data_IF_602613422983
#
_entry.id   IF_602613422983
#
_cell.length_a   1.000
_cell.length_b   1.000
_cell.length_c   1.000
_cell.angle_alpha   90.00
_cell.angle_beta   90.00
_cell.angle_gamma   90.00
#
_symmetry.space_group_name_H-M   'P 1'
#
loop_
_entity.id
_entity.type
_entity.pdbx_description
1 polymer ?
#
# COMPACT_ATOMS: atom_id res chain seq x y z
N UNK A 1 28.27 56.50 -33.13
CA UNK A 1 28.09 55.08 -32.82
C UNK A 1 28.25 54.79 -31.29
N UNK A 2 26.91 54.61 -30.74
CA UNK A 2 27.09 54.02 -29.39
C UNK A 2 27.33 53.06 -29.08
N UNK A 3 27.63 52.66 -27.45
CA UNK A 3 27.94 51.19 -27.44
C UNK A 3 26.85 50.93 -26.95
N UNK A 4 26.21 49.59 -27.15
CA UNK A 4 25.21 48.74 -26.38
C UNK A 4 25.37 48.58 -25.00
N UNK A 5 23.87 48.99 -24.28
CA UNK A 5 23.92 48.57 -22.46
C UNK A 5 24.08 47.08 -22.54
N UNK A 6 24.53 47.22 -21.45
CA UNK A 6 25.24 45.99 -20.73
C UNK A 6 24.24 45.15 -20.48
N UNK A 7 23.70 43.88 -20.92
CA UNK A 7 22.59 42.54 -21.00
C UNK A 7 22.33 42.47 -19.71
N UNK A 8 20.93 42.98 -18.91
CA UNK A 8 21.26 42.75 -17.29
C UNK A 8 21.32 41.31 -16.90
N UNK A 9 22.28 41.00 -15.90
CA UNK A 9 22.81 40.07 -15.49
C UNK A 9 21.52 39.05 -14.48
N UNK A 10 20.55 38.78 -14.93
CA UNK A 10 19.26 38.42 -14.17
C UNK A 10 19.01 36.91 -14.81
N UNK A 11 19.23 36.38 -16.29
CA UNK A 11 19.13 35.16 -16.62
C UNK A 11 19.57 34.33 -15.83
N UNK A 12 20.38 33.95 -14.79
CA UNK A 12 21.42 33.21 -14.64
C UNK A 12 20.16 32.38 -13.31
N UNK A 13 19.04 32.70 -12.78
CA UNK A 13 18.19 32.14 -11.67
C UNK A 13 17.46 31.48 -12.04
N UNK A 14 16.48 31.40 -12.72
CA UNK A 14 15.25 30.83 -13.10
C UNK A 14 15.71 29.12 -13.03
N UNK A 15 16.79 28.27 -12.75
CA UNK A 15 16.67 27.44 -12.62
C UNK A 15 16.88 26.64 -11.17
N UNK A 16 16.92 27.72 -10.44
CA UNK A 16 16.99 26.94 -8.71
C UNK A 16 16.15 27.60 -7.97
N UNK A 17 15.26 26.54 -8.40
CA UNK A 17 13.90 26.59 -7.16
C UNK A 17 12.69 25.80 -7.95
N UNK A 18 12.33 24.65 -8.84
CA UNK A 18 11.43 23.69 -8.69
C UNK A 18 11.82 23.43 -7.24
N UNK A 19 11.21 23.56 -6.31
CA UNK A 19 10.88 23.36 -5.02
C UNK A 19 9.70 21.91 -5.23
N UNK A 20 10.92 20.62 -4.97
CA UNK A 20 10.04 19.53 -4.10
C UNK A 20 8.67 19.89 -4.21
N UNK A 21 8.30 20.74 -3.35
CA UNK A 21 6.97 21.24 -2.80
C UNK A 21 6.24 21.53 -3.93
N UNK A 22 6.89 22.35 -4.90
CA UNK A 22 5.67 22.83 -5.88
C UNK A 22 5.35 21.58 -7.39
N UNK A 23 6.45 20.65 -6.99
CA UNK A 23 6.21 19.69 -7.90
C UNK A 23 5.41 18.60 -7.08
N UNK A 24 5.01 18.24 -5.51
CA UNK A 24 4.08 17.72 -5.51
C UNK A 24 2.54 18.23 -5.46
N UNK A 25 2.82 19.58 -4.98
CA UNK A 25 1.77 20.53 -5.08
C UNK A 25 1.16 20.13 -6.37
N UNK A 26 1.69 20.37 -7.67
CA UNK A 26 1.47 20.44 -8.61
C UNK A 26 0.67 18.82 -9.53
N UNK A 27 1.38 17.51 -8.64
CA UNK A 27 1.13 16.54 -8.98
C UNK A 27 -0.29 15.94 -7.67
N UNK A 28 0.14 17.20 -7.28
CA UNK A 28 -1.57 16.77 -6.01
C UNK A 28 -2.66 17.28 -6.49
N UNK A 29 -2.40 18.33 -7.52
CA UNK A 29 -3.39 18.82 -8.16
C UNK A 29 -4.20 19.12 -9.54
N UNK A 30 -4.55 17.35 -8.82
CA UNK A 30 -5.49 16.41 -9.96
C UNK A 30 -5.64 14.56 -9.11
N UNK A 31 -5.46 14.79 -8.04
CA UNK A 31 -5.33 13.31 -7.01
C UNK A 31 -6.89 13.50 -6.29
N UNK A 32 -7.90 13.16 -7.75
CA UNK A 32 -8.94 12.87 -6.77
C UNK A 32 -9.07 11.87 -5.34
N UNK A 33 -9.41 12.40 -4.20
CA UNK A 33 -9.79 11.78 -2.96
C UNK A 33 -8.61 10.76 -2.55
N UNK A 34 -8.02 11.28 -1.33
CA UNK A 34 -7.17 10.03 -0.86
C UNK A 34 -8.16 9.77 -0.29
N UNK A 35 -8.45 8.34 0.27
CA UNK A 35 -9.22 7.49 1.56
C UNK A 35 -8.26 6.81 1.91
N UNK A 36 -8.40 6.73 3.45
CA UNK A 36 -7.59 5.95 4.53
C UNK A 36 -8.59 4.25 4.46
N UNK A 37 -8.43 3.05 3.77
CA UNK A 37 -8.69 2.12 4.72
C UNK A 37 -8.11 1.52 6.04
N UNK A 38 -8.51 1.76 6.96
CA UNK A 38 -7.60 1.27 8.47
C UNK A 38 -8.61 -0.33 8.22
N UNK A 39 -7.72 -1.34 9.07
CA UNK A 39 -8.21 -2.74 8.90
C UNK A 39 -7.07 -3.49 10.18
N UNK A 40 -7.75 -4.14 11.04
CA UNK A 40 -7.03 -4.64 12.00
C UNK A 40 -6.69 -6.35 11.73
N UNK A 41 -5.69 -6.57 11.57
CA UNK A 41 -5.23 -8.05 11.50
C UNK A 41 -4.71 -8.74 12.73
N UNK A 42 -5.50 -9.85 12.84
CA UNK A 42 -5.07 -10.30 13.77
C UNK A 42 -4.97 -12.08 13.69
N UNK A 43 -3.88 -12.84 14.63
CA UNK A 43 -3.93 -14.10 14.26
C UNK A 43 -3.94 -15.04 15.81
N UNK A 44 -4.86 -16.15 15.01
CA UNK A 44 -5.06 -17.07 16.41
C UNK A 44 -4.25 -17.95 17.00
N UNK A 45 -3.71 -18.31 15.44
CA UNK A 45 -2.04 -19.83 15.86
C UNK A 45 -1.45 -18.68 15.31
N UNK A 46 -0.44 -18.14 15.74
CA UNK A 46 1.43 -18.18 15.52
C UNK A 46 1.42 -18.86 15.72
N UNK A 47 2.40 -19.18 15.00
CA UNK A 47 3.29 -20.35 14.95
C UNK A 47 4.32 -19.66 15.62
N UNK A 48 5.31 -19.79 16.65
CA UNK A 48 6.40 -19.43 17.16
C UNK A 48 7.81 -19.04 16.49
N UNK A 49 7.78 -19.08 15.02
CA UNK A 49 8.64 -18.96 14.25
C UNK A 49 10.20 -17.81 14.51
N UNK A 50 10.89 -18.43 14.82
CA UNK A 50 12.32 -17.57 15.21
C UNK A 50 12.20 -17.03 13.80
N UNK A 51 12.34 -15.97 13.39
CA UNK A 51 12.41 -15.20 12.47
C UNK A 51 11.79 -13.62 12.26
N UNK A 52 12.13 -13.19 11.24
CA UNK A 52 12.04 -11.83 10.29
C UNK A 52 10.12 -12.29 9.76
N UNK A 53 9.18 -11.80 10.50
CA UNK A 53 7.82 -11.79 9.52
C UNK A 53 7.43 -10.75 9.31
N UNK A 54 6.94 -10.61 7.79
CA UNK A 54 6.18 -9.41 7.10
C UNK A 54 4.69 -9.98 7.02
N UNK A 55 4.19 -8.72 7.58
CA UNK A 55 2.35 -8.78 7.22
C UNK A 55 2.59 -8.30 6.18
N UNK A 56 1.37 -8.76 4.57
CA UNK A 56 1.11 -8.17 3.63
C UNK A 56 -0.20 -8.25 3.56
N UNK A 57 -0.89 -6.79 2.97
CA UNK A 57 -1.96 -6.30 3.17
C UNK A 57 -2.96 -6.08 1.69
N UNK A 58 -3.12 -6.48 0.41
CA UNK A 58 -3.54 -5.56 -0.20
C UNK A 58 -5.19 -5.75 -0.77
N UNK A 59 -6.08 -4.43 -1.44
CA UNK A 59 -6.93 -4.95 -1.75
C UNK A 59 -7.72 -5.30 -2.78
N UNK A 60 -8.80 -5.52 -3.38
CA UNK A 60 -8.64 -6.20 -4.65
C UNK A 60 -10.52 -5.59 -4.75
N UNK A 61 -10.82 -5.77 -6.02
CA UNK A 61 -12.43 -5.98 -6.09
C UNK A 61 -13.05 -7.36 -6.06
N UNK A 62 -14.13 -7.62 -5.64
CA UNK A 62 -14.53 -8.60 -5.37
C UNK A 62 -14.71 -9.83 -6.79
N UNK A 63 -14.68 -8.84 -7.93
CA UNK A 63 -14.56 -9.50 -9.42
C UNK A 63 -13.23 -10.07 -10.05
N UNK A 64 -12.10 -9.75 -8.92
CA UNK A 64 -10.66 -9.74 -9.49
C UNK A 64 -10.13 -10.98 -8.79
N UNK A 65 -11.08 -11.51 -7.72
CA UNK A 65 -10.83 -12.67 -6.68
C UNK A 65 -11.59 -13.78 -7.32
N UNK A 66 -11.39 -15.52 -7.37
CA UNK A 66 -12.18 -16.52 -7.40
C UNK A 66 -13.06 -16.26 -6.24
N UNK A 67 -14.53 -16.80 -7.04
CA UNK A 67 -15.42 -17.41 -5.55
C UNK A 67 -15.28 -18.20 -4.91
N UNK A 68 -15.37 -17.91 -3.70
CA UNK A 68 -15.19 -18.71 -2.13
C UNK A 68 -13.51 -18.59 -1.92
N UNK A 69 -12.19 -17.58 -2.63
CA UNK A 69 -11.20 -18.04 -2.14
C UNK A 69 -10.42 -16.39 -2.22
N UNK A 70 -9.30 -16.28 -1.17
CA UNK A 70 -8.82 -15.21 -1.59
C UNK A 70 -7.85 -15.24 -2.62
N UNK A 71 -8.00 -15.82 -3.59
CA UNK A 71 -6.72 -15.96 -4.77
C UNK A 71 -6.98 -14.74 -5.50
N UNK A 72 -6.02 -14.02 -6.26
CA UNK A 72 -6.85 -13.12 -7.15
C UNK A 72 -6.87 -14.17 -8.77
N UNK A 73 -7.80 -13.84 -9.55
CA UNK A 73 -7.43 -14.22 -10.98
C UNK A 73 -5.89 -14.00 -12.10
N UNK A 74 -5.66 -14.74 -12.70
CA UNK A 74 -4.46 -14.03 -13.74
C UNK A 74 -4.41 -12.78 -14.05
N UNK A 75 -3.91 -11.83 -13.73
CA UNK A 75 -3.65 -10.45 -14.20
C UNK A 75 -4.14 -9.44 -13.07
N UNK A 76 -5.01 -10.00 -12.51
CA UNK A 76 -5.67 -9.22 -11.34
C UNK A 76 -4.90 -8.20 -10.80
N UNK A 77 -4.85 -6.74 -10.50
CA UNK A 77 -3.93 -6.16 -9.72
C UNK A 77 -4.33 -5.72 -8.73
N UNK A 78 -4.00 -5.30 -7.27
CA UNK A 78 -4.18 -4.89 -6.05
C UNK A 78 -4.40 -3.37 -6.52
N UNK A 79 -5.62 -3.11 -6.10
CA UNK A 79 -6.43 -1.56 -5.98
C UNK A 79 -5.47 -0.80 -5.06
N UNK A 80 -5.03 -1.52 -3.62
CA UNK A 80 -3.90 -1.11 -2.88
C UNK A 80 -3.00 -1.76 -2.43
N UNK A 81 -1.68 -1.50 -1.67
CA UNK A 81 -1.14 -2.63 -0.85
C UNK A 81 0.16 -2.03 0.27
N UNK A 82 -0.22 -2.97 1.08
CA UNK A 82 0.85 -2.35 2.17
C UNK A 82 1.56 -3.98 3.07
N UNK A 83 2.79 -2.99 3.28
CA UNK A 83 3.83 -4.05 4.36
C UNK A 83 3.97 -3.72 4.82
N UNK A 84 4.15 -4.43 6.20
CA UNK A 84 4.74 -4.42 7.35
C UNK A 84 5.58 -5.24 8.43
N UNK A 85 6.99 -5.39 8.90
CA UNK A 85 7.47 -5.67 9.62
C UNK A 85 6.55 -6.34 11.09
N UNK A 86 6.17 -7.53 11.18
CA UNK A 86 5.28 -7.95 12.69
C UNK A 86 6.08 -9.06 13.29
N UNK A 87 5.92 -8.76 14.81
CA UNK A 87 5.88 -10.29 15.47
C UNK A 87 4.71 -10.68 15.88
N UNK A 88 4.97 -12.27 16.21
CA UNK A 88 3.84 -13.28 16.87
C UNK A 88 2.93 -12.56 17.62
N UNK A 89 3.74 -11.72 18.71
CA UNK A 89 3.13 -10.89 19.58
C UNK A 89 2.28 -10.26 19.42
N UNK A 90 2.28 -8.89 17.89
CA UNK A 90 1.72 -7.81 17.56
C UNK A 90 0.77 -8.75 16.75
N UNK A 91 0.88 -9.61 16.14
CA UNK A 91 -0.62 -10.27 15.20
C UNK A 91 -1.54 -11.02 16.18
N UNK A 92 -1.19 -11.57 17.53
CA UNK A 92 -1.62 -12.40 18.58
C UNK A 92 -2.62 -11.10 19.06
N UNK A 93 -1.92 -9.78 19.45
CA UNK A 93 -2.53 -8.71 19.90
C UNK A 93 -3.43 -8.23 19.09
N UNK A 94 -3.13 -7.70 17.47
CA UNK A 94 -3.97 -7.47 16.53
C UNK A 94 -3.18 -6.23 15.94
N UNK A 95 -2.82 -5.98 15.03
CA UNK A 95 -1.87 -5.20 14.25
C UNK A 95 -3.03 -4.09 13.03
N UNK A 96 -2.87 -2.90 13.63
CA UNK A 96 -3.52 -1.86 12.62
C UNK A 96 -2.72 -1.58 11.75
N UNK A 97 -3.01 -2.03 10.66
CA UNK A 97 -2.62 -1.86 8.97
C UNK A 97 -3.80 -0.23 8.76
N UNK A 98 -2.69 0.35 7.77
CA UNK A 98 -3.41 1.98 6.82
C UNK A 98 -3.03 1.59 5.46
N UNK A 99 -4.27 1.00 4.53
CA UNK A 99 -3.66 1.21 3.10
C UNK A 99 -4.24 2.90 2.70
N UNK A 100 -3.54 3.19 1.53
CA UNK A 100 -4.14 4.58 1.00
C UNK A 100 -4.33 4.39 -0.29
N UNK A 101 -5.71 4.60 -0.80
CA UNK A 101 -5.95 4.63 -1.64
C UNK A 101 -6.54 5.75 -3.07
N UNK A 102 -6.15 6.31 -3.84
CA UNK A 102 -7.03 6.93 -4.27
C UNK A 102 -8.05 6.37 -5.33
N UNK A 103 -9.42 7.21 -5.30
CA UNK A 103 -10.95 6.96 -5.53
C UNK A 103 -11.64 6.31 -4.56
N UNK A 104 -13.02 6.72 -4.86
CA UNK A 104 -14.03 6.32 -4.12
C UNK A 104 -13.79 4.74 -3.87
N UNK A 105 -14.17 4.88 -2.12
CA UNK A 105 -14.38 3.43 -1.51
C UNK A 105 -15.72 2.53 -2.41
N UNK A 106 -15.82 1.37 -3.08
CA UNK A 106 -16.84 1.07 -3.85
C UNK A 106 -17.44 -0.26 -2.85
N UNK A 107 -18.42 -0.35 -2.53
CA UNK A 107 -19.02 -1.74 -2.05
C UNK A 107 -18.97 -2.79 -2.86
N UNK A 108 -17.67 -3.80 -2.46
CA UNK A 108 -17.51 -5.03 -3.72
C UNK A 108 -15.71 -5.13 -3.00
N UNK A 109 -15.10 -4.11 -2.33
CA UNK A 109 -13.77 -4.56 -2.39
C UNK A 109 -13.46 -5.49 -1.15
N UNK A 110 -12.14 -6.49 -1.70
CA UNK A 110 -12.04 -7.42 -0.57
C UNK A 110 -10.63 -6.87 0.07
N UNK A 111 -10.43 -7.33 1.63
CA UNK A 111 -9.42 -6.89 1.85
C UNK A 111 -8.41 -8.72 2.33
N UNK A 112 -7.48 -8.54 1.37
CA UNK A 112 -6.40 -9.70 1.38
C UNK A 112 -5.41 -9.60 2.28
N UNK A 113 -4.99 -10.68 3.23
CA UNK A 113 -4.02 -10.52 4.26
C UNK A 113 -3.25 -11.92 4.38
N UNK A 114 -2.00 -11.87 4.17
CA UNK A 114 -0.71 -13.02 4.71
C UNK A 114 0.40 -12.21 5.62
N UNK A 115 0.85 -13.45 5.67
CA UNK A 115 2.15 -13.72 6.40
C UNK A 115 3.13 -14.32 5.82
N UNK A 116 4.47 -13.74 5.23
CA UNK A 116 5.58 -14.22 4.77
C UNK A 116 6.73 -14.54 5.90
N UNK A 117 7.57 -15.25 5.60
CA UNK A 117 9.18 -15.00 6.64
C UNK A 117 9.54 -14.10 5.57
N UNK A 118 10.48 -13.13 6.41
CA UNK A 118 11.57 -12.24 5.53
C UNK A 118 11.32 -10.88 6.20
N UNK A 119 11.99 -9.55 6.30
CA UNK A 119 12.18 -8.33 6.02
C UNK A 119 11.61 -7.72 5.02
N UNK A 120 10.43 -7.01 5.92
CA UNK A 120 9.92 -5.58 4.38
C UNK A 120 11.33 -5.44 3.89
N UNK A 121 10.79 -5.70 2.50
CA UNK A 121 11.76 -5.37 1.21
C UNK A 121 11.34 -4.09 0.74
N UNK A 122 11.95 -3.02 0.99
CA UNK A 122 11.81 -2.24 -0.02
C UNK A 122 11.76 -2.05 -1.63
N UNK A 123 12.15 -3.06 -1.86
CA UNK A 123 12.77 -3.93 -2.98
C UNK A 123 11.40 -4.42 -3.83
N UNK A 124 10.78 -5.27 -2.82
CA UNK A 124 9.36 -6.08 -3.14
C UNK A 124 8.26 -5.14 -3.14
N UNK A 125 7.50 -4.54 -3.74
CA UNK A 125 7.11 -3.53 -3.81
C UNK A 125 5.41 -4.80 -3.49
N UNK A 126 4.79 -3.96 -2.07
CA UNK A 126 3.59 -4.96 -2.04
C UNK A 126 2.39 -5.70 -3.11
N UNK A 127 2.67 -4.53 -4.14
CA UNK A 127 1.78 -4.52 -5.04
C UNK A 127 2.02 -5.93 -5.79
N UNK A 128 3.11 -6.80 -5.90
CA UNK A 128 3.86 -7.65 -6.94
C UNK A 128 3.70 -8.94 -5.91
N UNK A 129 3.46 -9.24 -4.65
CA UNK A 129 3.37 -10.17 -3.67
C UNK A 129 1.82 -10.97 -4.12
N UNK A 130 1.97 -11.88 -4.08
CA UNK A 130 1.39 -13.17 -4.50
C UNK A 130 0.49 -13.83 -3.02
N UNK A 131 -0.56 -13.40 -3.35
CA UNK A 131 -1.51 -14.02 -1.41
C UNK A 131 -0.80 -15.22 -1.75
N UNK A 132 -0.38 -16.23 -1.14
CA UNK A 132 -0.95 -18.00 -0.70
C UNK A 132 -1.83 -18.35 -0.87
N UNK A 133 -2.25 -19.65 -1.06
CA UNK A 133 -3.43 -20.25 -0.61
C UNK A 133 -3.93 -19.84 0.39
N UNK A 134 -3.02 -20.21 1.58
CA UNK A 134 -3.38 -19.64 3.10
C UNK A 134 -3.93 -18.36 3.62
N UNK A 135 -3.40 -17.40 2.39
CA UNK A 135 -3.79 -16.03 2.59
C UNK A 135 -5.61 -15.45 3.08
N UNK A 136 -6.16 -14.81 4.02
CA UNK A 136 -7.29 -14.61 4.57
C UNK A 136 -7.67 -13.19 3.73
N UNK A 137 -9.06 -13.56 3.70
CA UNK A 137 -9.82 -12.28 3.15
C UNK A 137 -11.00 -11.96 3.69
N UNK A 138 -11.18 -10.54 3.41
CA UNK A 138 -12.53 -10.40 4.61
C UNK A 138 -13.02 -8.60 3.61
N UNK A 139 -14.29 -8.13 3.79
CA UNK A 139 -14.79 -7.16 2.92
C UNK A 139 -14.24 -5.82 3.67
N UNK A 140 -13.73 -5.13 2.63
CA UNK A 140 -13.20 -3.99 3.55
C UNK A 140 -14.27 -3.21 4.56
N UNK A 141 -15.70 -3.01 4.44
CA UNK A 141 -16.50 -2.72 5.31
C UNK A 141 -16.12 -3.17 6.58
N UNK A 142 -15.81 -2.32 7.87
CA UNK A 142 -15.58 -2.93 9.26
C UNK A 142 -14.55 -3.76 8.53
N UNK A 143 -13.40 -4.11 8.10
CA UNK A 143 -12.85 -4.74 8.40
C UNK A 143 -11.20 -5.03 8.89
N UNK A 144 -11.94 -6.57 10.01
CA UNK A 144 -11.01 -7.13 10.99
C UNK A 144 -10.68 -8.57 10.00
N UNK A 145 -8.97 -8.98 9.89
CA UNK A 145 -8.97 -10.40 9.40
C UNK A 145 -8.20 -10.81 10.45
N UNK A 146 -9.08 -12.28 10.36
CA UNK A 146 -8.43 -13.40 11.10
C UNK A 146 -7.50 -13.88 10.38
N UNK A 147 -6.28 -14.13 10.82
CA UNK A 147 -5.35 -15.29 9.92
C UNK A 147 -5.17 -16.30 10.79
N UNK A 148 -5.04 -17.62 9.89
CA UNK A 148 -4.83 -18.82 10.98
C UNK A 148 -3.76 -19.03 9.73
N UNK A 149 -2.16 -19.40 10.61
CA UNK A 149 -1.40 -19.66 10.62
C UNK A 149 -0.94 -21.05 11.03
N UNK A 150 -1.11 -21.89 10.28
CA UNK A 150 -0.64 -23.11 10.27
C UNK A 150 0.61 -23.52 10.49
#
# INVERSE_FOLDING_TARGET
MAPLPPIPKSVRNAATGVSWLALVAATSLGVAELEQVKARVSAVEVADEAGAQRLIVQTYDARDLRPGTSQPVPGARPLASTQRAVTAEELRDGVEVSLVRMGELGAGQILVAWVERGEPDLEFDALRAVPPVSAKSSAVEGASVRLVLA
#
